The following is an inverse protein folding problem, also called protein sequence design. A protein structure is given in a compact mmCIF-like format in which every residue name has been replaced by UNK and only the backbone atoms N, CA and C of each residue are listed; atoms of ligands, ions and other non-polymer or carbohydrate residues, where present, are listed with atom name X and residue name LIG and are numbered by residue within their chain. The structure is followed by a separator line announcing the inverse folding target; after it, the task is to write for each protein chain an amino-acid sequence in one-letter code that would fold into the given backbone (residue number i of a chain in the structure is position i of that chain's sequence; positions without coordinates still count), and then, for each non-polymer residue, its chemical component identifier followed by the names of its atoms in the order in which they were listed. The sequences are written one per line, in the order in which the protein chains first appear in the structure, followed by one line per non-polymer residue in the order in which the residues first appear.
data_IF_807690385145
#
_entry.id   IF_807690385145
#
_cell.length_a   1.000
_cell.length_b   1.000
_cell.length_c   1.000
_cell.angle_alpha   90.00
_cell.angle_beta   90.00
_cell.angle_gamma   90.00
#
_symmetry.space_group_name_H-M   'P 1'
#
loop_
_entity.id
_entity.type
_entity.pdbx_description
1 polymer ?
#
# COMPACT_ATOMS: atom_id res chain seq x y z
N UNK A 1 -6.34 -14.47 -31.09
CA UNK A 1 -6.85 -13.35 -30.22
C UNK A 1 -5.71 -12.72 -29.37
N UNK A 2 -4.70 -12.07 -29.64
CA UNK A 2 -4.11 -11.29 -28.92
C UNK A 2 -4.34 -11.44 -27.81
N UNK A 3 -4.50 -11.49 -26.61
CA UNK A 3 -5.14 -10.54 -25.54
C UNK A 3 -4.20 -8.98 -25.73
N UNK A 4 -5.23 -7.99 -25.43
CA UNK A 4 -4.48 -6.65 -25.53
C UNK A 4 -4.05 -6.41 -23.71
N UNK A 5 -2.88 -6.31 -23.31
CA UNK A 5 -2.59 -6.19 -22.30
C UNK A 5 -2.65 -5.18 -21.98
N UNK A 6 -3.77 -5.02 -20.83
CA UNK A 6 -4.02 -3.79 -20.41
C UNK A 6 -3.13 -3.34 -19.35
N UNK A 7 -2.54 -2.35 -20.27
CA UNK A 7 -1.08 -1.43 -19.99
C UNK A 7 -1.74 -0.43 -18.78
N UNK A 8 -1.22 0.27 -17.83
CA UNK A 8 -1.38 0.96 -17.52
C UNK A 8 -1.35 2.62 -17.88
N UNK A 9 -0.64 2.87 -19.32
CA UNK A 9 -0.92 3.77 -19.68
C UNK A 9 -1.79 4.29 -20.38
N UNK A 10 -2.67 3.24 -20.43
CA UNK A 10 -3.86 3.62 -21.54
C UNK A 10 -5.01 3.68 -20.62
N UNK A 11 -4.84 4.02 -19.50
CA UNK A 11 -6.22 4.25 -18.44
C UNK A 11 -7.21 3.03 -18.12
N UNK A 12 -7.05 2.19 -18.96
CA UNK A 12 -8.53 1.51 -19.07
C UNK A 12 -8.82 1.14 -18.00
N UNK A 13 -7.41 0.43 -16.92
CA UNK A 13 -7.84 0.34 -15.60
C UNK A 13 -7.65 1.54 -14.49
N UNK A 14 -9.17 1.99 -14.12
CA UNK A 14 -8.82 2.65 -12.97
C UNK A 14 -8.08 2.92 -11.69
N UNK A 15 -8.00 1.35 -11.68
CA UNK A 15 -7.26 1.36 -10.47
C UNK A 15 -5.75 1.30 -10.21
N UNK A 16 -5.03 1.79 -11.37
CA UNK A 16 -3.18 2.26 -11.82
C UNK A 16 -3.33 3.46 -10.98
N UNK A 17 -3.75 4.39 -10.89
CA UNK A 17 -3.25 5.72 -10.33
C UNK A 17 -3.77 6.00 -8.99
N UNK A 18 -5.01 5.64 -8.20
CA UNK A 18 -5.20 5.77 -7.09
C UNK A 18 -5.58 4.53 -6.32
N UNK A 19 -5.09 4.21 -5.62
CA UNK A 19 -5.32 2.98 -4.76
C UNK A 19 -6.28 3.18 -3.87
N UNK A 20 -7.47 2.20 -3.29
CA UNK A 20 -8.16 2.00 -2.17
C UNK A 20 -7.42 2.53 -1.05
N UNK A 21 -8.72 3.45 -0.40
CA UNK A 21 -7.99 4.16 1.19
C UNK A 21 -7.60 3.20 2.16
N UNK A 22 -6.79 3.72 2.85
CA UNK A 22 -5.73 3.00 4.13
C UNK A 22 -6.47 3.66 5.25
N UNK A 23 -6.77 2.65 6.41
CA UNK A 23 -7.32 3.42 7.88
C UNK A 23 -6.09 4.35 8.65
N UNK A 24 -4.86 4.07 8.14
CA UNK A 24 -3.83 4.44 8.66
C UNK A 24 -2.68 4.27 8.04
N UNK A 25 -1.35 5.39 8.47
CA UNK A 25 -0.62 4.90 7.67
C UNK A 25 0.77 4.99 9.57
N UNK A 26 1.73 3.77 8.86
CA UNK A 26 3.16 3.66 9.83
C UNK A 26 3.78 5.11 10.11
N UNK A 27 4.36 5.30 11.26
CA UNK A 27 5.30 6.68 11.39
C UNK A 27 6.56 5.94 12.00
N UNK A 28 7.15 5.07 11.97
CA UNK A 28 7.88 3.72 12.52
C UNK A 28 7.97 2.33 12.21
N UNK A 29 9.10 1.82 12.21
CA UNK A 29 9.22 0.01 11.88
C UNK A 29 8.12 -0.59 12.50
N UNK A 30 7.36 -1.35 12.09
CA UNK A 30 6.40 -2.62 13.19
C UNK A 30 6.37 -3.70 12.63
N UNK A 31 5.91 -4.68 13.63
CA UNK A 31 6.08 -6.26 12.88
C UNK A 31 4.69 -6.07 12.45
N UNK A 32 4.63 -7.03 10.93
CA UNK A 32 3.22 -6.91 9.70
C UNK A 32 2.56 -8.30 10.11
N UNK A 33 1.96 -8.30 11.55
CA UNK A 33 1.59 -9.40 12.45
C UNK A 33 0.22 -8.57 13.36
N UNK A 34 -0.55 -9.34 14.06
CA UNK A 34 -1.54 -9.14 14.56
C UNK A 34 -2.00 -7.79 14.41
N UNK A 35 -3.12 -7.36 15.08
CA UNK A 35 -4.31 -6.55 15.65
C UNK A 35 -3.32 -5.45 16.45
N UNK A 36 -2.68 -4.07 15.98
CA UNK A 36 -1.99 -3.11 16.87
C UNK A 36 -3.07 -1.70 16.77
N UNK A 37 -2.49 -0.76 17.51
CA UNK A 37 -2.13 0.59 16.89
C UNK A 37 -1.05 1.19 16.19
N UNK A 38 -1.87 2.03 14.86
CA UNK A 38 -1.07 2.46 14.60
C UNK A 38 -1.22 3.94 14.53
N UNK A 39 -0.52 4.92 14.57
CA UNK A 39 -0.50 6.02 14.50
C UNK A 39 -1.80 6.61 15.17
N UNK A 40 -1.83 5.70 16.58
CA UNK A 40 -3.51 6.33 17.21
C UNK A 40 -4.67 5.38 16.94
N UNK A 41 -4.47 5.11 15.39
CA UNK A 41 -5.46 4.44 14.87
C UNK A 41 -5.60 2.67 15.07
N UNK A 42 -6.37 2.47 16.23
CA UNK A 42 -6.29 0.76 15.87
C UNK A 42 -6.97 -0.35 15.44
N UNK A 43 -6.21 -0.60 14.44
CA UNK A 43 -5.84 -1.80 13.40
C UNK A 43 -6.81 -2.66 13.45
N UNK A 44 -7.76 -3.38 12.79
CA UNK A 44 -8.44 -4.52 12.88
C UNK A 44 -8.63 -5.54 11.68
N UNK A 45 -8.51 -7.00 11.76
CA UNK A 45 -8.15 -7.63 10.78
C UNK A 45 -9.40 -6.92 9.66
N UNK A 46 -8.70 -6.69 8.27
CA UNK A 46 -9.62 -6.67 6.92
C UNK A 46 -8.96 -4.98 6.90
N UNK A 47 -8.60 -4.32 7.48
CA UNK A 47 -8.38 -2.82 7.60
C UNK A 47 -6.65 -2.59 6.80
N UNK A 48 -7.13 -1.92 6.16
CA UNK A 48 -5.57 -1.30 5.07
C UNK A 48 -4.60 -0.41 5.63
N UNK A 49 -3.58 -1.21 5.52
CA UNK A 49 -2.54 0.29 6.07
C UNK A 49 -1.52 0.24 5.15
N UNK A 50 -0.88 1.78 5.37
CA UNK A 50 0.18 2.02 4.38
C UNK A 50 1.36 2.07 4.96
N UNK A 51 1.94 1.01 5.18
CA UNK A 51 3.19 0.80 5.32
C UNK A 51 4.29 1.51 4.49
N UNK A 52 4.46 2.36 5.12
CA UNK A 52 6.02 3.42 4.87
C UNK A 52 7.20 3.14 5.24
N UNK A 53 7.49 2.69 6.62
CA UNK A 53 8.99 2.69 7.79
C UNK A 53 9.07 1.67 7.95
N UNK A 54 9.05 0.85 7.28
CA UNK A 54 9.87 -0.54 7.13
C UNK A 54 11.64 -0.19 7.14
N UNK A 55 12.47 -0.83 7.97
CA UNK A 55 13.47 -1.14 8.02
C UNK A 55 14.05 -1.33 6.13
N UNK A 56 13.42 -3.04 6.13
CA UNK A 56 13.47 -2.86 4.47
C UNK A 56 12.42 -2.21 3.38
N UNK A 57 12.76 -1.34 2.63
CA UNK A 57 12.49 -0.76 1.99
C UNK A 57 11.58 -2.21 0.71
N UNK A 58 11.62 -2.76 0.22
CA UNK A 58 11.30 -3.98 -0.20
C UNK A 58 9.91 -4.31 0.44
N UNK A 59 9.78 -4.03 2.01
CA UNK A 59 8.78 -4.38 2.77
C UNK A 59 7.57 -3.69 2.51
N UNK A 60 8.25 -2.08 2.62
CA UNK A 60 6.70 -1.09 2.35
C UNK A 60 5.97 -1.55 0.99
N UNK A 61 4.73 -1.07 2.04
CA UNK A 61 3.27 -1.18 0.88
C UNK A 61 2.11 -1.08 1.50
N UNK A 62 0.88 -1.35 0.93
CA UNK A 62 -0.42 -1.33 1.46
C UNK A 62 -0.57 -2.58 1.86
N UNK A 63 -1.02 -2.92 3.19
CA UNK A 63 -1.01 -4.16 3.72
C UNK A 63 -2.46 -4.58 4.24
N UNK A 64 -3.16 -5.68 4.58
CA UNK A 64 -4.17 -5.84 4.99
C UNK A 64 -3.53 -6.48 6.50
N UNK A 65 -4.50 -5.89 7.92
CA UNK A 65 -4.40 -6.04 8.61
C UNK A 65 -5.17 -7.60 9.16
N UNK A 66 -4.57 -8.54 10.24
CA UNK A 66 -5.14 -9.37 10.66
C UNK A 66 -4.56 -10.00 11.89
N UNK A 67 -5.11 -10.69 12.59
CA UNK A 67 -4.86 -11.38 13.61
C UNK A 67 -2.93 -12.22 13.73
N UNK A 68 -3.30 -13.00 12.39
CA UNK A 68 -1.96 -13.18 12.33
C UNK A 68 -1.06 -12.28 11.25
N UNK A 69 -0.15 -12.70 10.24
CA UNK A 69 0.71 -12.15 9.82
C UNK A 69 -0.36 -11.51 8.35
N UNK A 70 0.14 -10.03 8.64
CA UNK A 70 -0.20 -9.75 7.50
C UNK A 70 0.42 -9.60 5.99
N UNK A 71 -0.81 -9.82 5.03
CA UNK A 71 -0.99 -9.57 3.87
C UNK A 71 -0.38 -8.66 2.99
N UNK A 72 -0.21 -8.28 1.73
CA UNK A 72 0.21 -7.48 1.07
C UNK A 72 -1.58 -7.18 0.58
N UNK A 73 -1.80 -6.45 0.08
CA UNK A 73 -3.00 -5.66 -0.34
C UNK A 73 -3.08 -6.26 -2.03
N UNK A 74 -4.24 -6.31 -2.57
CA UNK A 74 -4.21 -7.14 -4.27
C UNK A 74 -3.67 -6.45 -5.33
N UNK A 75 -4.03 -5.41 -4.74
CA UNK A 75 -3.71 -3.71 -5.91
C UNK A 75 -2.32 -3.47 -5.51
N UNK A 76 -1.50 -3.85 -4.61
CA UNK A 76 0.19 -3.45 -4.59
C UNK A 76 0.76 -4.48 -3.99
N UNK A 77 0.76 -5.83 -4.76
CA UNK A 77 1.36 -6.74 -4.43
C UNK A 77 2.12 -7.34 -5.82
N UNK A 78 2.21 -6.54 -6.72
CA UNK A 78 3.39 -6.66 -7.89
C UNK A 78 3.94 -5.44 -8.80
N UNK A 79 4.80 -5.73 -9.07
CA UNK A 79 5.95 -4.27 -9.83
C UNK A 79 4.96 -3.91 -10.75
N UNK A 80 3.97 -4.29 -11.47
CA UNK A 80 3.11 -3.77 -12.67
C UNK A 80 1.87 -3.41 -12.06
N UNK A 81 1.80 -3.46 -10.75
CA UNK A 81 0.01 -2.26 -10.14
C UNK A 81 0.82 -0.90 -9.69
N UNK A 82 1.92 -0.91 -9.70
CA UNK A 82 2.85 0.61 -9.35
C UNK A 82 3.84 1.17 -9.88
N UNK A 83 3.40 2.23 -10.32
CA UNK A 83 4.15 3.16 -10.77
C UNK A 83 5.00 4.36 -9.95
N UNK A 84 5.70 5.00 -9.85
CA UNK A 84 5.83 6.24 -9.48
C UNK A 84 5.03 7.16 -10.09
N UNK A 85 4.61 8.52 -9.38
CA UNK A 85 3.07 8.96 -9.26
C UNK A 85 1.70 8.45 -8.88
N UNK A 86 1.82 6.78 -8.27
CA UNK A 86 0.99 6.29 -7.72
C UNK A 86 0.33 6.73 -6.24
N UNK A 87 -1.27 7.01 -6.25
CA UNK A 87 -1.34 7.89 -4.81
C UNK A 87 -2.10 6.83 -3.97
N UNK A 88 -2.34 7.33 -2.80
CA UNK A 88 -3.46 6.53 -1.85
C UNK A 88 -3.79 7.51 -0.89
N UNK A 89 -4.87 7.44 -0.30
CA UNK A 89 -5.31 8.37 0.17
C UNK A 89 -5.71 7.87 2.14
N UNK A 90 -5.35 8.43 2.81
CA UNK A 90 -5.24 7.14 4.75
C UNK A 90 -6.11 8.65 5.12
N UNK A 91 -6.87 7.89 5.83
CA UNK A 91 -7.81 8.47 6.26
C UNK A 91 -8.03 8.50 7.69
N UNK A 92 -6.86 8.42 8.25
CA UNK A 92 -7.15 8.40 9.99
C UNK A 92 -5.52 8.16 9.92
N UNK A 93 -5.12 8.60 11.52
CA UNK A 93 -4.12 8.56 12.20
C UNK A 93 -3.28 10.26 12.32
N UNK A 94 -2.59 10.72 13.66
CA UNK A 94 -2.51 12.06 13.72
C UNK A 94 -1.65 12.44 12.74
N UNK A 95 -0.30 12.04 12.79
CA UNK A 95 0.68 11.93 11.59
C UNK A 95 0.46 11.78 10.34
N UNK A 96 0.08 10.38 9.76
CA UNK A 96 -0.05 9.65 9.02
C UNK A 96 -1.36 10.13 7.94
N UNK A 97 -2.10 10.97 8.36
CA UNK A 97 -3.27 11.05 7.35
C UNK A 97 -3.18 12.48 6.11
N UNK A 98 -3.81 11.53 5.20
CA UNK A 98 -3.76 12.47 3.88
C UNK A 98 -2.86 11.58 2.62
N UNK A 99 -2.70 12.70 1.87
CA UNK A 99 -2.77 11.97 0.15
C UNK A 99 -1.08 11.33 0.43
N UNK A 100 -0.89 10.39 -0.07
CA UNK A 100 0.73 9.57 -0.25
C UNK A 100 1.12 9.35 -1.75
N UNK A 101 1.74 9.70 -2.04
CA UNK A 101 2.60 9.61 -3.38
C UNK A 101 3.61 8.69 -3.92
N UNK A 102 3.87 7.81 -4.26
CA UNK A 102 5.31 7.10 -4.84
C UNK A 102 6.10 7.77 -5.14
N UNK A 103 7.02 8.47 -4.97
CA UNK A 103 8.05 9.19 -5.29
C UNK A 103 9.56 8.38 -6.00
N UNK A 104 9.32 6.62 -5.63
CA UNK A 104 10.04 6.00 -6.25
C UNK A 104 10.34 5.97 -7.81
N UNK A 105 11.46 5.54 -8.85
CA UNK A 105 11.56 5.68 -10.02
C UNK A 105 11.30 4.19 -10.45
N UNK A 106 10.64 4.06 -11.60
CA UNK A 106 10.14 2.78 -12.23
C UNK A 106 11.68 2.28 -12.83
N UNK A 107 11.77 0.80 -12.12
CA UNK A 107 11.01 -0.22 -12.01
C UNK A 107 10.89 -0.08 -10.27
N UNK A 108 9.65 -0.44 -9.86
CA UNK A 108 9.73 -0.96 -8.55
C UNK A 108 9.47 -2.24 -7.74
N UNK A 109 10.54 -2.69 -7.34
CA UNK A 109 10.57 -3.97 -6.87
C UNK A 109 9.52 -3.88 -5.42
N UNK A 110 8.90 -5.51 -5.53
CA UNK A 110 8.30 -5.02 -4.33
C UNK A 110 8.54 -6.57 -3.56
N UNK A 111 8.39 -7.00 -2.54
CA UNK A 111 8.34 -7.99 -1.51
C UNK A 111 9.42 -9.63 -2.79
N UNK A 112 10.80 -9.24 -2.51
CA UNK A 112 11.87 -10.18 -2.38
C UNK A 112 11.35 -11.16 -1.38
#
# INVERSE_FOLDING_TARGET
MTSIQVEINDGLSSSTAIKGPCSAATTANITLSGEQTVDGVAVATSDRVLVKNQTAASENGIYIADTGPWRRSKDFNKTRDIRKGTMVVVAGGTLGSGLWQITTADPISVGT
#
